data_IF_120270144252
#
_entry.id   IF_120270144252
#
_cell.length_a   1.000
_cell.length_b   1.000
_cell.length_c   1.000
_cell.angle_alpha   90.00
_cell.angle_beta   90.00
_cell.angle_gamma   90.00
#
_symmetry.space_group_name_H-M   'P 1'
#
loop_
_entity.id
_entity.type
_entity.pdbx_description
1 polymer ?
#
# COMPACT_ATOMS: atom_id res chain seq x y z
N UNK A 1 -10.49 3.20 -11.79
CA UNK A 1 -9.43 3.72 -11.34
C UNK A 1 -8.53 2.57 -11.03
N UNK A 2 -8.90 1.63 -10.53
CA UNK A 2 -8.23 0.25 -10.37
C UNK A 2 -7.68 -0.50 -11.15
N UNK A 3 -8.63 -0.70 -12.21
CA UNK A 3 -8.77 -1.35 -13.11
C UNK A 3 -7.43 -0.54 -14.58
N UNK A 4 -7.79 0.72 -14.70
CA UNK A 4 -6.75 1.43 -15.40
C UNK A 4 -5.41 1.67 -14.86
N UNK A 5 -5.26 1.74 -13.58
CA UNK A 5 -4.04 1.63 -12.56
C UNK A 5 -3.23 0.21 -12.56
N UNK A 6 -3.88 -0.55 -13.08
CA UNK A 6 -3.30 -2.25 -13.27
C UNK A 6 -3.00 -2.26 -14.40
N UNK A 7 -3.46 -1.23 -15.33
CA UNK A 7 -3.37 -1.64 -16.62
C UNK A 7 -1.91 -1.22 -17.26
N UNK A 8 -1.91 0.18 -16.35
CA UNK A 8 -0.65 0.83 -16.57
C UNK A 8 0.67 0.39 -16.22
N UNK A 9 0.12 -0.77 -15.03
CA UNK A 9 1.61 -1.43 -14.34
C UNK A 9 1.52 -2.46 -15.39
N UNK A 10 1.10 -2.89 -15.75
CA UNK A 10 1.10 -4.31 -16.48
C UNK A 10 2.06 -4.14 -18.05
N UNK A 11 1.72 -2.41 -18.27
CA UNK A 11 2.55 -2.12 -19.70
C UNK A 11 3.40 -1.33 -19.22
N UNK A 12 4.19 -1.40 -18.11
CA UNK A 12 5.30 -0.88 -17.47
C UNK A 12 5.49 0.46 -17.12
N UNK A 13 4.05 1.16 -17.27
CA UNK A 13 3.90 2.71 -16.81
C UNK A 13 3.45 3.04 -15.87
N UNK A 14 4.89 2.97 -15.24
CA UNK A 14 4.42 2.79 -13.39
C UNK A 14 4.50 4.13 -13.11
N UNK A 15 4.46 5.04 -13.91
CA UNK A 15 4.46 6.65 -13.38
C UNK A 15 3.00 6.76 -12.74
N UNK A 16 1.89 6.54 -14.33
CA UNK A 16 0.88 6.73 -14.84
C UNK A 16 -0.20 5.79 -13.91
N UNK A 17 0.41 4.66 -13.31
CA UNK A 17 -0.05 3.50 -12.58
C UNK A 17 -0.47 4.12 -11.30
N UNK A 18 0.93 4.82 -10.79
CA UNK A 18 0.93 5.59 -9.30
C UNK A 18 -0.03 6.97 -9.65
N UNK A 19 0.53 7.68 -10.34
CA UNK A 19 -0.63 8.79 -10.77
C UNK A 19 -2.50 8.34 -10.32
N UNK A 20 -2.91 7.81 -11.34
CA UNK A 20 -3.58 7.05 -11.50
C UNK A 20 -4.98 6.27 -9.90
N UNK A 21 -4.01 5.79 -9.38
CA UNK A 21 -4.46 4.59 -8.14
C UNK A 21 -4.36 5.70 -7.03
N UNK A 22 -3.17 6.73 -6.96
CA UNK A 22 -3.43 7.93 -5.87
C UNK A 22 -4.62 8.91 -6.01
N UNK A 23 -4.94 9.11 -6.98
CA UNK A 23 -5.99 9.54 -7.24
C UNK A 23 -7.53 8.50 -7.13
N UNK A 24 -7.72 7.13 -7.28
CA UNK A 24 -7.99 6.35 -6.78
C UNK A 24 -8.83 6.16 -4.65
N UNK A 25 -7.19 6.15 -4.81
CA UNK A 25 -7.15 6.28 -2.81
C UNK A 25 -7.53 7.28 -2.30
N UNK A 26 -7.18 8.70 -3.07
CA UNK A 26 -7.59 10.01 -2.92
C UNK A 26 -9.68 10.09 -2.76
N UNK A 27 -9.91 9.14 -3.64
CA UNK A 27 -11.31 9.05 -3.83
C UNK A 27 -12.12 8.09 -2.72
N UNK A 28 -11.19 7.54 -2.40
CA UNK A 28 -12.20 6.15 -1.50
C UNK A 28 -10.90 5.06 -0.67
N UNK A 29 -10.92 6.37 0.25
CA UNK A 29 -9.19 6.24 1.44
C UNK A 29 -9.45 4.55 2.02
N UNK A 30 -10.90 4.39 2.18
CA UNK A 30 -11.30 2.89 2.81
C UNK A 30 -11.05 2.03 2.02
N UNK A 31 -10.72 1.72 0.91
CA UNK A 31 -10.88 0.65 -0.31
C UNK A 31 -9.38 0.15 -0.29
N UNK A 32 -9.49 -1.21 0.67
CA UNK A 32 -7.69 -1.50 0.60
C UNK A 32 -7.50 -2.58 -0.70
N UNK A 33 -8.13 -2.18 -1.25
CA UNK A 33 -7.86 -2.87 -2.93
C UNK A 33 -6.87 -1.91 -3.63
N UNK A 34 -7.36 -0.75 -3.27
CA UNK A 34 -6.85 0.57 -4.19
C UNK A 34 -5.50 0.74 -3.56
N UNK A 35 -5.77 0.87 -2.17
CA UNK A 35 -4.18 0.50 -0.94
C UNK A 35 -3.02 -0.22 -1.90
N UNK A 36 -3.60 -1.50 -1.71
CA UNK A 36 -2.57 -2.58 -2.16
C UNK A 36 -1.91 -2.62 -3.75
N UNK A 37 -2.89 -2.49 -5.01
CA UNK A 37 -2.75 -1.49 -6.14
C UNK A 37 -1.69 -0.49 -6.33
N UNK A 38 -1.86 0.71 -5.13
CA UNK A 38 -1.24 1.71 -5.24
C UNK A 38 0.59 1.30 -4.79
N UNK A 39 0.42 0.38 -3.53
CA UNK A 39 1.24 -0.29 -3.03
C UNK A 39 2.38 -1.25 -4.12
N UNK A 40 1.67 -1.53 -4.69
CA UNK A 40 2.59 -2.49 -6.15
C UNK A 40 3.02 -1.46 -6.87
N UNK A 41 2.48 -0.59 -7.43
CA UNK A 41 2.78 0.49 -8.31
C UNK A 41 4.30 0.94 -7.62
N UNK A 42 4.09 1.52 -6.48
CA UNK A 42 5.05 2.61 -5.58
C UNK A 42 6.57 1.61 -5.40
N UNK A 43 5.90 0.24 -5.18
CA UNK A 43 7.65 -0.78 -5.72
C UNK A 43 7.87 -0.84 -6.63
N UNK A 44 7.29 -0.85 -8.03
CA UNK A 44 7.78 -0.62 -9.40
C UNK A 44 8.53 0.59 -9.45
N UNK A 45 8.29 1.85 -8.80
CA UNK A 45 9.13 2.89 -8.91
C UNK A 45 10.03 3.20 -7.68
N UNK A 46 10.91 2.25 -7.34
CA UNK A 46 11.66 2.99 -6.24
C UNK A 46 11.13 2.48 -4.64
N UNK A 47 9.92 3.20 -4.37
CA UNK A 47 9.28 4.04 -3.56
C UNK A 47 8.60 2.79 -2.73
N UNK A 48 10.24 1.80 -2.21
CA UNK A 48 9.53 0.82 -1.05
C UNK A 48 9.31 0.95 0.07
N UNK A 49 9.22 2.26 0.46
CA UNK A 49 9.53 2.51 2.07
C UNK A 49 7.60 2.78 2.05
N UNK A 50 7.61 3.68 1.01
CA UNK A 50 5.63 4.14 0.99
C UNK A 50 5.04 2.74 0.86
N UNK A 51 5.26 1.92 -0.14
CA UNK A 51 5.04 0.68 -0.56
C UNK A 51 4.43 0.08 0.43
N UNK A 52 5.71 -0.40 1.35
CA UNK A 52 5.91 -1.73 2.76
C UNK A 52 5.06 -1.00 3.92
N UNK A 53 5.08 0.55 3.90
CA UNK A 53 4.27 1.17 4.70
C UNK A 53 2.83 0.80 4.57
N UNK A 54 2.21 1.15 3.37
CA UNK A 54 0.71 1.03 2.66
C UNK A 54 0.25 -0.13 3.24
N UNK A 55 0.98 -1.58 2.99
CA UNK A 55 0.75 -3.09 3.37
C UNK A 55 0.96 -3.22 4.75
N UNK A 56 2.02 -2.78 5.46
CA UNK A 56 1.34 -3.06 7.21
C UNK A 56 0.07 -2.35 7.55
N UNK A 57 -0.16 -1.27 7.01
CA UNK A 57 -1.33 -0.38 7.62
C UNK A 57 -2.23 -1.34 7.43
N UNK A 58 -2.24 -1.77 6.23
CA UNK A 58 -3.55 -2.28 5.10
C UNK A 58 -3.91 -3.85 6.18
N UNK A 59 -2.47 -4.28 6.78
CA UNK A 59 -2.45 -5.45 7.16
C UNK A 59 -3.22 -5.43 8.75
N UNK A 60 -2.55 -4.78 9.38
CA UNK A 60 -2.91 -4.03 10.99
C UNK A 60 -4.57 -3.85 10.54
N UNK A 61 -5.27 -2.95 10.12
CA UNK A 61 -6.41 -2.69 9.88
C UNK A 61 -7.35 -3.78 9.32
N UNK A 62 -6.99 -4.74 8.63
CA UNK A 62 -7.90 -5.43 7.77
C UNK A 62 -7.67 -7.03 8.09
N UNK A 63 -6.48 -7.61 8.93
CA UNK A 63 -6.13 -8.65 9.02
C UNK A 63 -7.43 -9.65 10.12
N UNK A 64 -7.78 -11.01 9.50
CA UNK A 64 -8.53 -11.86 10.92
C UNK A 64 -7.87 -12.64 11.23
N UNK A 65 -6.38 -12.69 10.98
CA UNK A 65 -5.59 -13.75 11.64
C UNK A 65 -5.06 -12.99 13.11
N UNK A 66 -5.62 -13.76 14.33
CA UNK A 66 -5.25 -13.55 15.43
C UNK A 66 -4.08 -13.26 15.66
N UNK A 67 -3.15 -14.17 15.10
CA UNK A 67 -1.51 -13.63 15.31
C UNK A 67 -1.13 -12.92 14.73
N UNK A 68 -1.52 -12.04 13.98
CA UNK A 68 -1.55 -10.64 13.02
C UNK A 68 -1.80 -9.59 14.18
N UNK A 69 -3.03 -9.94 14.47
CA UNK A 69 -3.53 -8.86 15.05
C UNK A 69 -3.08 -8.69 16.84
N UNK A 70 -2.45 -9.85 17.57
CA UNK A 70 -1.59 -9.54 18.40
C UNK A 70 -0.43 -8.29 18.32
N UNK A 71 0.10 -8.42 17.04
CA UNK A 71 1.45 -7.58 16.57
C UNK A 71 0.62 -6.12 16.40
N UNK A 72 -0.80 -5.68 16.13
CA UNK A 72 -0.94 -4.55 15.09
C UNK A 72 -0.39 -3.64 15.79
N UNK A 73 0.14 -3.34 16.78
CA UNK A 73 0.64 -2.06 17.26
C UNK A 73 1.72 -2.13 17.00
N UNK A 74 2.67 -2.89 16.95
CA UNK A 74 3.90 -2.69 16.14
C UNK A 74 3.66 -2.85 14.70
N UNK A 75 3.26 -3.19 13.83
CA UNK A 75 2.75 -3.15 12.32
C UNK A 75 2.40 -1.86 12.11
N UNK A 76 1.35 -1.09 12.77
CA UNK A 76 0.88 0.30 12.91
C UNK A 76 2.43 1.29 13.13
N UNK A 77 3.25 0.92 13.69
CA UNK A 77 4.38 1.38 13.98
C UNK A 77 5.48 1.77 13.71
N UNK A 78 6.04 0.22 12.55
CA UNK A 78 6.88 0.04 11.81
C UNK A 78 6.49 0.64 10.62
N UNK A 79 4.90 0.53 9.79
CA UNK A 79 4.39 1.24 8.67
C UNK A 79 4.88 2.79 8.71
N UNK A 80 4.83 3.24 10.15
CA UNK A 80 5.33 4.84 9.90
C UNK A 80 6.39 5.23 9.82
N UNK A 81 7.17 4.19 10.51
CA UNK A 81 8.78 4.06 10.47
C UNK A 81 9.29 3.19 10.38
N UNK A 82 9.91 2.16 9.03
CA UNK A 82 10.28 1.32 8.90
C UNK A 82 12.02 0.88 9.48
N UNK A 83 12.69 1.90 9.55
CA UNK A 83 13.90 1.99 10.38
C UNK A 83 13.95 2.08 11.63
N UNK A 84 12.96 2.36 12.40
CA UNK A 84 12.75 2.42 13.89
C UNK A 84 13.66 1.21 14.37
N UNK A 85 15.33 1.65 14.79
CA UNK A 85 15.51 0.72 15.95
C UNK A 85 15.32 0.94 17.22
N UNK A 86 15.33 0.20 17.52
CA UNK A 86 15.31 0.38 19.32
C UNK A 86 16.84 0.02 20.09
#
# INVERSE_FOLDING_TARGET
MLGLGSTYRVLGRYGQAVETLRLGVARYPEDGALRAFLAMALYNTGAHREATGTLLELLAATSGDPSVQRYRRALTHYAADLDATV
#
